data_IF_779326698242
#
_entry.id   IF_779326698242
#
_cell.length_a   1.000
_cell.length_b   1.000
_cell.length_c   1.000
_cell.angle_alpha   90.00
_cell.angle_beta   90.00
_cell.angle_gamma   90.00
#
_symmetry.space_group_name_H-M   'P 1'
#
loop_
_entity.id
_entity.type
_entity.pdbx_description
1 polymer ?
#
# COMPACT_ATOMS: atom_id res chain seq x y z
N UNK A 1 -3.69 11.48 29.16
CA UNK A 1 -2.32 11.75 28.03
C UNK A 1 -2.73 10.73 26.48
N UNK A 2 -1.76 11.10 25.50
CA UNK A 2 -2.10 10.20 24.40
C UNK A 2 -0.74 9.66 24.23
N UNK A 3 -0.97 7.99 23.64
CA UNK A 3 0.37 7.20 23.84
C UNK A 3 0.19 6.94 22.36
N UNK A 4 -0.09 7.09 21.26
CA UNK A 4 -0.60 6.58 19.76
C UNK A 4 -1.28 7.40 19.22
N UNK A 5 -0.80 7.77 17.94
CA UNK A 5 -1.35 8.51 16.82
C UNK A 5 -1.49 7.38 15.70
N UNK A 6 -2.87 7.28 15.28
CA UNK A 6 -2.79 6.44 13.92
C UNK A 6 -3.11 7.80 12.56
N UNK A 7 -2.43 7.36 11.69
CA UNK A 7 -2.75 8.75 10.72
C UNK A 7 -2.80 8.10 9.30
N UNK A 8 -3.22 8.27 8.03
CA UNK A 8 -3.62 8.17 6.97
C UNK A 8 -2.20 8.90 5.83
N UNK A 9 -1.89 8.55 4.93
CA UNK A 9 -0.20 9.18 4.28
C UNK A 9 -1.25 10.39 3.15
N UNK A 10 -2.25 9.91 2.19
CA UNK A 10 -2.12 10.74 0.73
C UNK A 10 -3.57 11.44 1.47
N UNK A 11 -3.33 12.86 0.96
CA UNK A 11 -4.28 14.02 1.58
C UNK A 11 -4.15 14.47 3.05
N UNK A 12 -3.19 14.05 3.74
CA UNK A 12 -3.20 13.88 5.52
C UNK A 12 -1.93 14.15 5.93
N UNK A 13 -0.74 13.19 5.65
CA UNK A 13 0.36 13.85 6.19
C UNK A 13 1.59 13.65 4.89
N UNK A 14 1.04 13.81 3.80
CA UNK A 14 1.58 13.86 2.14
C UNK A 14 0.38 14.36 1.39
N UNK A 15 1.26 15.88 1.30
CA UNK A 15 0.26 16.36 0.09
C UNK A 15 0.82 15.92 -1.16
N UNK A 16 0.29 15.77 -2.39
CA UNK A 16 0.91 15.12 -3.04
C UNK A 16 1.82 15.42 -4.36
N UNK A 17 2.62 14.20 -3.92
CA UNK A 17 4.21 14.24 -3.89
C UNK A 17 5.12 13.32 -3.00
N UNK A 18 6.26 13.11 -3.29
CA UNK A 18 7.27 12.71 -2.08
C UNK A 18 7.88 13.68 -1.08
N UNK A 19 7.93 14.82 -1.41
CA UNK A 19 8.21 15.79 -0.17
C UNK A 19 7.58 15.81 1.14
N UNK A 20 8.04 15.31 2.42
CA UNK A 20 7.81 15.83 3.70
C UNK A 20 8.09 17.09 4.15
N UNK A 21 7.26 18.15 4.43
CA UNK A 21 7.42 19.66 4.85
C UNK A 21 8.52 19.25 5.83
N UNK A 22 9.44 19.95 6.53
CA UNK A 22 9.93 20.33 7.46
C UNK A 22 9.58 20.27 8.67
N UNK A 23 8.21 21.27 8.81
CA UNK A 23 7.20 20.81 9.78
C UNK A 23 6.57 19.28 10.48
N UNK A 24 6.31 18.64 9.35
CA UNK A 24 6.30 17.40 9.25
C UNK A 24 7.30 16.47 10.01
N UNK A 25 8.67 16.56 9.64
CA UNK A 25 9.73 15.97 9.54
C UNK A 25 9.89 16.00 11.78
N UNK A 26 9.83 17.48 11.62
CA UNK A 26 9.80 18.31 13.15
C UNK A 26 8.61 17.62 13.91
N UNK A 27 7.28 17.61 13.17
CA UNK A 27 6.39 16.83 14.80
C UNK A 27 6.41 15.13 14.74
N UNK A 28 7.13 14.68 13.55
CA UNK A 28 7.71 12.94 14.10
C UNK A 28 8.76 13.25 15.38
N UNK A 29 9.67 14.06 14.98
CA UNK A 29 10.99 13.92 15.83
C UNK A 29 10.47 13.83 17.24
N UNK A 30 9.16 15.31 17.74
CA UNK A 30 8.66 15.54 19.00
C UNK A 30 7.99 14.68 19.33
N UNK A 31 7.33 13.72 18.26
CA UNK A 31 6.36 12.42 18.76
C UNK A 31 7.14 11.64 19.43
N UNK A 32 8.23 11.14 18.83
CA UNK A 32 9.24 10.14 19.28
C UNK A 32 10.00 10.67 20.62
N UNK A 33 10.39 11.80 20.93
CA UNK A 33 10.85 12.21 22.35
C UNK A 33 9.76 12.57 23.07
N UNK A 34 8.77 12.18 22.32
CA UNK A 34 7.55 12.08 23.75
C UNK A 34 6.91 10.99 24.47
N UNK A 35 7.49 9.94 23.62
CA UNK A 35 7.56 8.74 23.56
C UNK A 35 5.73 8.28 22.85
N UNK A 36 5.48 8.77 22.14
CA UNK A 36 4.32 8.24 21.12
C UNK A 36 4.43 7.82 20.26
N UNK A 37 3.86 6.93 19.80
CA UNK A 37 4.16 5.96 18.62
C UNK A 37 2.99 6.54 17.44
N UNK A 38 3.80 6.75 16.36
CA UNK A 38 3.07 7.17 15.35
C UNK A 38 3.05 5.81 14.02
N UNK A 39 1.27 5.62 14.06
CA UNK A 39 1.48 4.80 12.99
C UNK A 39 0.58 4.89 11.46
N UNK A 40 0.91 4.24 10.43
CA UNK A 40 0.29 4.74 9.61
C UNK A 40 -0.37 3.80 8.87
N UNK A 41 -1.88 4.25 8.12
CA UNK A 41 -2.91 3.62 8.06
C UNK A 41 -3.25 3.90 6.70
N UNK A 42 -2.87 3.37 5.55
CA UNK A 42 -2.69 3.80 3.83
C UNK A 42 -3.82 2.91 3.30
N UNK A 43 -4.60 3.19 2.34
CA UNK A 43 -5.05 1.88 1.12
C UNK A 43 -3.98 2.11 -0.28
N UNK A 44 -2.47 2.21 0.46
CA UNK A 44 -1.73 2.05 -0.70
C UNK A 44 -1.06 0.12 -0.22
N UNK A 45 -0.58 -0.13 -1.60
CA UNK A 45 0.47 -1.10 -1.45
C UNK A 45 1.65 -1.63 -0.11
N UNK A 46 1.60 -2.19 0.27
CA UNK A 46 2.60 -1.91 1.37
C UNK A 46 3.81 -1.40 1.05
N UNK A 47 4.65 -2.36 -0.47
CA UNK A 47 5.64 -2.07 -1.05
C UNK A 47 5.51 -0.02 -1.21
N UNK A 48 4.33 0.43 -1.54
CA UNK A 48 4.48 1.92 -1.53
C UNK A 48 4.29 2.81 -0.45
N UNK A 49 3.77 2.04 0.86
CA UNK A 49 3.91 2.71 1.97
C UNK A 49 5.46 2.82 3.14
N UNK A 50 5.94 1.80 2.81
CA UNK A 50 7.53 1.13 3.72
C UNK A 50 8.30 1.96 3.36
N UNK A 51 8.40 3.38 2.12
CA UNK A 51 9.29 4.14 1.86
C UNK A 51 8.92 5.57 2.55
N UNK A 52 7.92 5.83 2.87
CA UNK A 52 7.04 6.88 3.44
C UNK A 52 7.48 6.38 4.93
N UNK A 53 6.90 5.24 5.61
CA UNK A 53 7.62 4.89 6.90
C UNK A 53 9.42 5.08 7.26
N UNK A 54 10.14 5.01 6.41
CA UNK A 54 11.62 4.85 6.37
C UNK A 54 12.08 6.00 6.13
N UNK A 55 11.05 7.24 5.48
CA UNK A 55 11.61 8.34 5.07
C UNK A 55 11.12 9.54 6.68
N UNK A 56 10.12 9.26 7.20
CA UNK A 56 9.67 9.65 8.23
C UNK A 56 10.68 8.83 9.95
N UNK A 57 11.52 8.01 9.56
CA UNK A 57 11.95 7.56 11.01
C UNK A 57 10.98 6.29 11.67
N UNK A 58 10.24 5.90 11.02
CA UNK A 58 9.05 5.55 11.97
C UNK A 58 9.40 3.71 11.84
N UNK A 59 9.60 3.40 13.09
CA UNK A 59 9.97 1.52 13.36
C UNK A 59 8.57 1.27 13.72
N UNK A 60 7.30 1.74 13.58
CA UNK A 60 6.25 1.42 13.92
C UNK A 60 5.67 0.29 12.96
N UNK A 61 4.49 -0.63 13.30
CA UNK A 61 3.50 -1.81 12.62
C UNK A 61 3.61 -0.88 10.94
N UNK A 62 3.08 -1.32 10.33
CA UNK A 62 2.40 -0.28 8.80
C UNK A 62 0.87 -1.11 8.62
N UNK A 63 -0.09 -0.32 8.44
CA UNK A 63 -1.60 -0.45 8.26
C UNK A 63 -1.29 -0.42 6.58
N UNK A 64 -1.68 -1.54 5.88
CA UNK A 64 -1.66 -1.28 4.71
C UNK A 64 -3.07 -1.73 3.56
N UNK A 65 -3.18 -1.95 2.35
CA UNK A 65 -4.50 -2.07 1.61
C UNK A 65 -5.66 -1.71 2.28
N UNK A 66 -5.65 -0.94 3.14
CA UNK A 66 -7.40 0.01 3.64
C UNK A 66 -7.69 -1.19 5.06
N UNK A 67 -6.33 -1.34 5.74
CA UNK A 67 -6.38 -2.47 6.84
C UNK A 67 -6.24 -4.02 6.58
N UNK A 68 -6.64 -4.55 5.43
CA UNK A 68 -6.47 -5.81 4.82
C UNK A 68 -4.96 -6.45 4.85
N UNK A 69 -3.87 -5.47 5.16
CA UNK A 69 -2.75 -5.91 5.04
C UNK A 69 -1.86 -5.39 6.91
N UNK A 70 -1.34 -5.92 7.81
CA UNK A 70 -0.04 -5.47 8.73
C UNK A 70 0.91 -6.34 8.74
N UNK A 71 1.64 -5.06 8.85
CA UNK A 71 3.46 -5.68 8.54
C UNK A 71 4.26 -4.84 10.00
N UNK A 72 5.33 -5.46 10.67
CA UNK A 72 6.34 -4.87 10.70
C UNK A 72 6.72 -3.78 10.49
N UNK A 73 7.86 -3.13 10.83
CA UNK A 73 8.63 -2.22 9.87
C UNK A 73 9.83 -3.27 9.23
N UNK A 74 10.08 -4.42 9.91
CA UNK A 74 11.16 -5.43 9.32
C UNK A 74 10.30 -6.51 8.57
N UNK A 75 9.30 -6.19 8.13
CA UNK A 75 8.62 -7.38 7.19
C UNK A 75 7.58 -8.49 7.70
N UNK A 76 8.10 -8.61 9.25
CA UNK A 76 6.80 -9.88 9.51
C UNK A 76 5.12 -9.85 9.23
N UNK A 77 4.46 -10.54 9.04
CA UNK A 77 3.56 -10.50 8.78
C UNK A 77 2.50 -10.60 10.20
N UNK A 78 2.13 -9.74 10.53
CA UNK A 78 1.23 -9.32 11.98
C UNK A 78 -0.08 -9.92 11.59
N UNK A 79 -1.20 -9.48 10.49
CA UNK A 79 -2.25 -9.70 9.71
C UNK A 79 -2.39 -9.50 8.67
N UNK A 80 -3.27 -10.13 8.33
CA UNK A 80 -3.21 -10.41 6.64
C UNK A 80 -4.88 -10.59 6.61
N UNK A 81 -5.92 -10.07 5.81
CA UNK A 81 -6.79 -10.51 5.36
C UNK A 81 -7.08 -10.23 3.83
N UNK A 82 -7.41 -11.35 3.42
CA UNK A 82 -7.49 -11.26 1.69
C UNK A 82 -9.13 -11.27 1.01
N UNK A 83 -8.94 -11.58 -0.17
CA UNK A 83 -10.23 -11.89 -1.06
C UNK A 83 -9.93 -13.27 -1.22
N UNK A 84 -11.20 -13.23 -0.97
CA UNK A 84 -11.48 -14.79 -1.19
C UNK A 84 -11.25 -15.27 -3.07
N UNK A 85 -10.06 -16.14 -3.28
CA UNK A 85 -10.13 -16.07 -4.97
C UNK A 85 -11.07 -16.95 -5.80
N UNK A 86 -12.28 -17.12 -5.44
CA UNK A 86 -13.13 -17.48 -6.21
C UNK A 86 -14.16 -15.99 -6.82
N UNK A 87 -14.00 -15.42 -5.87
CA UNK A 87 -14.45 -13.85 -6.04
C UNK A 87 -13.66 -12.82 -6.69
N UNK A 88 -12.49 -13.51 -6.60
CA UNK A 88 -11.48 -12.98 -7.33
C UNK A 88 -11.25 -13.51 -8.67
N UNK A 89 -11.38 -14.09 -9.15
CA UNK A 89 -11.63 -14.66 -10.37
C UNK A 89 -13.08 -14.06 -10.98
N UNK A 90 -14.19 -14.57 -10.39
CA UNK A 90 -15.53 -13.82 -10.54
C UNK A 90 -15.23 -12.71 -11.28
N UNK A 91 -15.04 -11.70 -10.83
CA UNK A 91 -14.22 -10.48 -10.74
C UNK A 91 -13.48 -10.29 -11.55
N UNK A 92 -12.18 -11.04 -12.06
CA UNK A 92 -11.60 -10.45 -13.46
C UNK A 92 -12.18 -10.89 -14.65
N UNK A 93 -13.28 -11.91 -14.60
CA UNK A 93 -13.85 -12.75 -15.47
C UNK A 93 -14.96 -11.39 -16.07
N UNK A 94 -15.73 -10.79 -15.35
CA UNK A 94 -16.23 -9.68 -15.25
C UNK A 94 -15.62 -8.58 -15.68
N UNK A 95 -14.13 -8.41 -15.34
CA UNK A 95 -14.02 -6.80 -16.00
C UNK A 95 -13.46 -7.27 -17.73
N UNK A 96 -13.14 -8.46 -17.47
CA UNK A 96 -12.72 -9.00 -19.24
C UNK A 96 -14.17 -8.63 -20.25
N UNK A 97 -15.16 -9.31 -19.27
CA UNK A 97 -16.23 -9.41 -20.21
C UNK A 97 -16.52 -7.91 -21.17
N UNK A 98 -16.21 -6.91 -19.45
CA UNK A 98 -16.38 -5.61 -20.16
C UNK A 98 -15.77 -4.52 -20.63
N UNK A 99 -14.88 -5.30 -20.60
CA UNK A 99 -13.54 -4.58 -21.41
C UNK A 99 -12.79 -3.44 -20.34
N UNK A 100 -12.53 -3.86 -19.21
CA UNK A 100 -12.36 -3.02 -17.65
C UNK A 100 -10.60 -3.62 -17.63
N UNK A 101 -9.99 -2.55 -17.40
CA UNK A 101 -8.85 -2.53 -16.26
C UNK A 101 -8.42 -2.76 -15.02
N UNK A 102 -7.97 -4.07 -14.86
CA UNK A 102 -7.61 -4.47 -13.56
C UNK A 102 -6.53 -4.44 -13.39
N UNK A 103 -5.76 -3.76 -11.94
CA UNK A 103 -4.92 -3.71 -10.95
C UNK A 103 -5.10 -5.10 -10.26
N UNK A 104 -3.97 -6.02 -10.63
CA UNK A 104 -4.89 -7.31 -9.43
C UNK A 104 -3.32 -7.10 -8.33
N UNK A 105 -3.54 -7.12 -7.27
CA UNK A 105 -2.25 -7.23 -6.30
C UNK A 105 -2.43 -8.41 -5.49
N UNK A 106 -1.31 -8.83 -5.19
CA UNK A 106 -1.08 -10.60 -5.45
C UNK A 106 0.57 -10.57 -4.53
N UNK A 107 0.22 -10.90 -3.33
CA UNK A 107 1.75 -10.63 -2.38
C UNK A 107 2.07 -9.97 -2.05
N UNK A 108 1.40 -8.59 -2.20
CA UNK A 108 2.13 -6.98 -2.27
C UNK A 108 2.71 -6.95 -3.86
N UNK A 109 2.68 -7.48 -4.84
CA UNK A 109 2.69 -7.26 -5.74
C UNK A 109 1.80 -6.67 -6.90
N UNK A 110 2.14 -6.08 -8.14
CA UNK A 110 1.18 -5.62 -8.95
C UNK A 110 1.21 -6.44 -10.12
N UNK A 111 -0.19 -7.33 -10.67
CA UNK A 111 -0.17 -7.68 -11.83
C UNK A 111 -0.99 -6.92 -12.50
N UNK A 112 -1.03 -7.34 -14.12
CA UNK A 112 -1.88 -6.59 -15.06
C UNK A 112 -1.83 -7.61 -16.75
N UNK A 113 -2.89 -7.68 -16.91
CA UNK A 113 -2.67 -8.12 -18.16
C UNK A 113 -2.06 -7.63 -19.42
N UNK A 114 -2.02 -6.25 -19.84
CA UNK A 114 -1.58 -5.37 -20.54
C UNK A 114 -0.62 -4.22 -20.15
N UNK A 115 0.72 -3.71 -20.75
CA UNK A 115 1.17 -2.87 -20.79
C UNK A 115 0.36 -1.41 -21.31
N UNK A 116 0.00 -0.73 -20.76
CA UNK A 116 -0.71 0.27 -21.13
C UNK A 116 -0.77 1.54 -20.20
N UNK A 117 -1.56 2.95 -20.60
CA UNK A 117 -1.08 3.96 -20.27
C UNK A 117 -2.45 3.99 -18.97
N UNK A 118 -2.85 3.18 -19.03
CA UNK A 118 -3.65 3.26 -17.14
C UNK A 118 -2.75 2.82 -16.35
N UNK A 119 -2.11 1.64 -16.07
CA UNK A 119 -1.48 1.45 -15.20
C UNK A 119 0.15 1.85 -15.21
N UNK A 120 0.87 1.97 -16.37
CA UNK A 120 1.36 3.80 -16.43
C UNK A 120 1.32 4.61 -15.27
N UNK A 121 0.45 5.37 -15.47
CA UNK A 121 0.00 6.26 -14.66
C UNK A 121 -0.59 6.00 -13.12
N UNK A 122 -1.14 4.62 -13.19
CA UNK A 122 -1.38 4.39 -11.71
C UNK A 122 -0.12 4.54 -10.83
N UNK A 123 1.15 3.49 -11.31
CA UNK A 123 2.62 3.29 -10.77
C UNK A 123 3.47 4.79 -11.19
N UNK A 124 3.16 5.63 -11.52
CA UNK A 124 3.73 7.09 -11.98
C UNK A 124 4.45 7.61 -10.42
N UNK A 125 5.52 7.14 -10.03
CA UNK A 125 5.76 8.10 -8.78
C UNK A 125 6.04 7.67 -7.72
N UNK A 126 5.05 6.33 -7.65
CA UNK A 126 4.48 5.68 -6.19
C UNK A 126 5.24 4.41 -5.76
N UNK A 127 6.38 4.33 -6.10
CA UNK A 127 7.39 3.41 -5.50
C UNK A 127 6.61 1.82 -5.84
N UNK A 128 5.90 1.89 -6.98
CA UNK A 128 5.18 0.36 -7.47
C UNK A 128 5.70 0.13 -8.41
N UNK A 129 6.44 -1.41 -8.51
CA UNK A 129 6.75 -1.96 -10.22
C UNK A 129 5.21 -3.28 -10.21
N UNK A 130 5.16 -3.10 -12.00
CA UNK A 130 4.26 -3.86 -11.90
C UNK A 130 4.72 -5.18 -13.08
N UNK A 131 4.13 -6.20 -13.04
CA UNK A 131 4.67 -7.71 -13.88
C UNK A 131 3.30 -7.88 -15.16
N UNK A 132 3.82 -7.98 -16.42
CA UNK A 132 2.72 -8.18 -17.46
C UNK A 132 2.36 -9.63 -17.47
N UNK A 133 1.26 -10.11 -17.42
CA UNK A 133 0.89 -11.35 -17.43
C UNK A 133 -0.64 -11.77 -17.87
N UNK A 134 -0.64 -12.68 -18.49
CA UNK A 134 -2.21 -13.37 -17.90
C UNK A 134 -2.65 -13.75 -16.88
N UNK A 135 -3.81 -13.49 -16.45
CA UNK A 135 -3.74 -13.93 -14.85
C UNK A 135 -4.65 -15.45 -15.14
N UNK A 136 -4.30 -15.71 -15.85
CA UNK A 136 -4.92 -17.75 -15.87
C UNK A 136 -3.41 -18.22 -15.93
N UNK A 137 -2.30 -17.59 -15.79
CA UNK A 137 -1.15 -17.97 -15.62
C UNK A 137 -0.51 -17.55 -14.19
N UNK A 138 -1.30 -17.09 -13.27
CA UNK A 138 -1.41 -17.24 -11.77
C UNK A 138 -2.23 -17.64 -10.72
N UNK A 139 -1.42 -18.24 -9.83
CA UNK A 139 -1.70 -18.99 -8.47
C UNK A 139 -2.71 -17.89 -7.70
N UNK A 140 -4.06 -17.46 -8.09
CA UNK A 140 -4.45 -16.42 -7.13
C UNK A 140 -4.62 -17.17 -6.35
N UNK A 141 -4.07 -16.98 -4.75
CA UNK A 141 -3.64 -16.82 -3.25
C UNK A 141 -3.32 -15.48 -2.86
N UNK A 142 -3.87 -14.80 -1.58
CA UNK A 142 -3.54 -14.12 -1.09
C UNK A 142 -3.81 -12.81 -1.94
N UNK A 143 -5.13 -12.33 -2.50
CA UNK A 143 -5.55 -10.94 -3.18
C UNK A 143 -5.78 -10.26 -2.41
#
# INVERSE_FOLDING_TARGET
MIKMIATDIDGTILKWGLDFSPAMKSCVKRLKEAKVKMVLVTGRMHCAALPVAKELGLETPIISYQGGLIKTYDGETLFQENLNSDYAKEIIEWARENNIHINLYLDDKLFVEHDNDIVKSYTDGKFIDYTVCNFDDLEIKNV
#
